data_IF_295487915270
#
_entry.id   IF_295487915270
#
_cell.length_a   1.000
_cell.length_b   1.000
_cell.length_c   1.000
_cell.angle_alpha   90.00
_cell.angle_beta   90.00
_cell.angle_gamma   90.00
#
_symmetry.space_group_name_H-M   'P 1'
#
loop_
_entity.id
_entity.type
_entity.pdbx_description
1 polymer ?
#
# COMPACT_ATOMS: atom_id res chain seq x y z
N UNK A 1 -9.60 29.58 36.93
CA UNK A 1 -9.74 29.19 35.61
C UNK A 1 -9.34 28.12 35.18
N UNK A 2 -10.08 27.38 34.68
CA UNK A 2 -9.35 25.85 34.15
C UNK A 2 -8.76 26.06 32.68
N UNK A 3 -7.39 25.66 32.87
CA UNK A 3 -6.80 25.54 31.12
C UNK A 3 -7.83 25.06 30.25
N UNK A 4 -7.93 25.19 29.28
CA UNK A 4 -8.80 24.03 28.18
C UNK A 4 -7.54 23.40 27.48
N UNK A 5 -7.71 22.36 28.00
CA UNK A 5 -6.69 21.23 27.46
C UNK A 5 -6.56 21.29 26.06
N UNK A 6 -5.73 21.28 25.19
CA UNK A 6 -6.45 21.15 24.06
C UNK A 6 -5.46 19.49 24.00
N UNK A 7 -6.38 18.93 23.61
CA UNK A 7 -6.04 16.98 23.15
C UNK A 7 -5.08 17.39 22.29
N UNK A 8 -4.24 18.29 21.81
CA UNK A 8 -3.18 17.83 21.10
C UNK A 8 -2.46 16.77 21.28
N UNK A 9 -1.92 15.77 20.58
CA UNK A 9 -1.08 15.04 21.29
C UNK A 9 0.52 15.87 22.08
N UNK A 10 0.92 16.80 20.82
CA UNK A 10 2.20 17.65 20.95
C UNK A 10 1.95 18.45 22.35
N UNK A 11 1.30 19.02 22.97
CA UNK A 11 1.09 19.55 24.16
C UNK A 11 1.17 18.20 25.12
N UNK A 12 0.64 17.31 25.25
CA UNK A 12 0.83 16.12 26.10
C UNK A 12 2.03 15.28 26.47
N UNK A 13 2.95 15.11 25.26
CA UNK A 13 4.44 14.29 25.09
C UNK A 13 5.33 15.53 23.99
N UNK A 14 6.22 15.62 24.93
CA UNK A 14 8.06 15.44 24.37
C UNK A 14 8.13 14.66 22.67
N UNK A 15 7.97 15.75 21.67
CA UNK A 15 7.99 14.57 20.47
C UNK A 15 9.30 14.18 20.40
N UNK A 16 10.52 14.85 21.06
CA UNK A 16 11.86 14.55 21.00
C UNK A 16 12.07 13.50 22.84
N UNK A 17 11.59 13.49 23.37
CA UNK A 17 11.57 13.17 24.27
C UNK A 17 11.56 11.34 24.56
N UNK A 18 11.77 10.39 25.35
CA UNK A 18 11.77 8.90 25.53
C UNK A 18 10.19 8.37 25.29
N UNK A 19 9.50 9.31 24.58
CA UNK A 19 8.71 8.64 24.58
C UNK A 19 7.96 8.72 23.03
N UNK A 20 8.52 9.12 22.31
CA UNK A 20 8.45 9.09 20.67
C UNK A 20 7.78 7.64 20.08
N UNK A 21 7.69 6.68 20.97
CA UNK A 21 7.41 5.57 20.33
C UNK A 21 6.09 5.29 21.19
N UNK A 22 5.56 6.15 22.01
CA UNK A 22 4.46 5.91 22.25
C UNK A 22 3.49 6.79 22.08
N UNK A 23 3.93 8.15 21.44
CA UNK A 23 3.20 9.30 20.64
C UNK A 23 2.73 8.26 19.24
N UNK A 24 4.02 7.83 18.71
CA UNK A 24 4.05 6.97 17.18
C UNK A 24 2.63 5.86 17.50
N UNK A 25 2.42 4.93 18.54
CA UNK A 25 1.70 4.00 19.05
C UNK A 25 0.52 4.37 19.02
N UNK A 26 0.13 6.00 19.52
CA UNK A 26 -1.20 6.27 19.59
C UNK A 26 -1.15 7.11 18.35
N UNK A 27 -0.61 7.54 17.57
CA UNK A 27 -0.92 7.71 16.33
C UNK A 27 -1.45 7.25 15.96
N UNK A 28 -1.18 5.27 15.22
CA UNK A 28 -1.08 4.66 14.37
C UNK A 28 -2.19 3.66 14.84
N UNK A 29 -2.90 3.49 16.61
CA UNK A 29 -2.78 2.37 17.08
C UNK A 29 -4.80 2.97 17.46
N UNK A 30 -4.44 4.43 17.36
CA UNK A 30 -5.56 5.21 18.20
C UNK A 30 -6.58 5.83 17.04
N UNK A 31 -7.11 5.15 15.69
CA UNK A 31 -7.52 6.15 14.71
C UNK A 31 -9.29 6.51 15.09
N UNK A 32 -9.50 7.92 14.39
CA UNK A 32 -10.81 8.59 14.70
C UNK A 32 -12.11 7.18 14.88
N UNK A 33 -12.97 7.32 16.09
CA UNK A 33 -14.02 6.86 16.12
C UNK A 33 -15.52 7.02 16.02
N UNK A 34 -16.13 7.57 15.43
CA UNK A 34 -17.46 8.07 15.17
C UNK A 34 -18.55 7.28 15.23
N UNK A 35 -20.09 7.60 16.24
CA UNK A 35 -21.00 7.23 15.46
C UNK A 35 -21.03 6.58 14.16
N UNK A 36 -21.99 5.72 13.56
CA UNK A 36 -22.54 5.44 11.89
C UNK A 36 -23.26 7.07 11.73
N UNK A 37 -23.49 7.82 11.97
CA UNK A 37 -24.69 9.11 11.83
C UNK A 37 -23.43 10.25 11.22
N UNK A 38 -22.65 9.92 12.19
CA UNK A 38 -21.60 11.34 12.57
C UNK A 38 -20.45 11.14 11.60
N UNK A 39 -20.46 9.44 10.83
CA UNK A 39 -19.05 9.28 10.67
C UNK A 39 -19.04 9.79 9.00
N UNK A 40 -17.83 10.21 8.61
CA UNK A 40 -17.62 10.55 6.81
C UNK A 40 -16.22 10.00 6.68
N UNK A 41 -16.78 9.16 5.96
CA UNK A 41 -15.60 7.91 5.44
C UNK A 41 -14.53 8.48 5.16
N UNK A 42 -14.80 9.56 3.87
CA UNK A 42 -13.17 10.18 3.55
C UNK A 42 -12.60 11.07 4.01
N UNK A 43 -12.73 11.62 4.46
CA UNK A 43 -12.62 12.64 5.73
C UNK A 43 -11.58 11.69 6.87
N UNK A 44 -12.17 10.85 7.53
CA UNK A 44 -12.36 10.09 8.69
C UNK A 44 -10.35 9.24 7.98
N UNK A 45 -10.69 8.68 7.04
CA UNK A 45 -9.83 7.97 6.61
C UNK A 45 -8.57 9.14 5.89
N UNK A 46 -8.94 9.98 5.78
CA UNK A 46 -7.70 10.86 5.56
C UNK A 46 -7.13 11.29 6.57
N UNK A 47 -7.94 11.27 7.93
CA UNK A 47 -7.04 11.64 9.13
C UNK A 47 -5.96 10.72 9.48
N UNK A 48 -6.97 9.32 8.98
CA UNK A 48 -5.83 8.05 9.53
C UNK A 48 -4.31 7.77 8.61
N UNK A 49 -4.78 8.12 7.19
CA UNK A 49 -3.41 8.63 6.77
C UNK A 49 -2.13 9.37 6.93
N UNK A 50 -2.70 10.76 7.54
CA UNK A 50 -1.79 11.59 7.94
C UNK A 50 -1.40 11.28 8.82
N UNK A 51 -2.27 10.67 10.38
CA UNK A 51 -1.52 10.13 11.59
C UNK A 51 -0.65 9.28 11.58
N UNK A 52 -0.61 8.40 10.08
CA UNK A 52 0.31 7.62 9.59
C UNK A 52 1.81 8.10 9.07
N UNK A 53 1.48 9.18 8.28
CA UNK A 53 2.20 10.09 7.82
C UNK A 53 3.27 10.66 8.95
N UNK A 54 2.46 11.03 10.25
CA UNK A 54 3.32 12.02 11.28
C UNK A 54 3.51 10.80 12.12
N UNK A 55 3.37 9.55 12.39
CA UNK A 55 4.32 8.75 13.41
C UNK A 55 5.38 7.82 12.25
N UNK A 56 5.32 7.63 11.10
CA UNK A 56 6.65 7.20 10.27
C UNK A 56 7.41 8.21 10.09
N UNK A 57 7.06 9.73 9.82
CA UNK A 57 7.84 10.11 8.79
C UNK A 57 8.30 11.40 10.00
N UNK A 58 7.23 12.12 10.31
CA UNK A 58 7.35 13.42 11.07
C UNK A 58 8.15 13.09 13.10
N UNK A 59 7.91 12.52 13.70
CA UNK A 59 8.14 12.32 14.78
C UNK A 59 10.10 12.44 14.59
N UNK A 60 10.72 11.56 13.70
CA UNK A 60 11.78 11.52 13.58
C UNK A 60 12.75 13.21 13.34
N UNK A 61 11.72 13.87 12.99
CA UNK A 61 11.99 15.90 12.31
C UNK A 61 11.81 16.52 13.15
N UNK A 62 12.27 15.97 14.54
CA UNK A 62 12.44 17.33 15.46
C UNK A 62 13.86 18.19 15.43
N UNK A 63 13.55 19.62 15.47
CA UNK A 63 12.26 20.23 15.34
C UNK A 63 11.61 20.14 14.24
N UNK A 64 10.20 20.47 14.52
CA UNK A 64 9.15 20.06 12.91
C UNK A 64 9.55 21.32 11.77
N UNK A 65 9.26 20.82 10.53
CA UNK A 65 9.78 21.46 9.33
C UNK A 65 8.63 23.13 9.59
N UNK A 66 9.32 23.98 9.40
CA UNK A 66 9.08 26.01 9.62
C UNK A 66 7.75 25.41 8.96
N UNK A 67 7.29 25.51 7.56
CA UNK A 67 6.15 25.17 7.06
C UNK A 67 5.15 25.01 7.16
N UNK A 68 5.43 23.80 8.56
CA UNK A 68 4.32 22.97 8.98
C UNK A 68 3.19 23.26 9.96
N UNK A 69 3.51 24.77 10.87
CA UNK A 69 2.79 25.75 11.64
C UNK A 69 1.98 26.50 10.86
N UNK A 70 2.45 27.02 9.78
CA UNK A 70 1.56 27.70 8.83
C UNK A 70 1.01 27.32 7.97
N UNK A 71 0.87 26.03 7.67
CA UNK A 71 0.22 24.96 7.11
C UNK A 71 -0.77 24.81 8.14
N UNK A 72 -0.92 24.20 9.36
CA UNK A 72 -1.96 24.02 10.32
C UNK A 72 -2.66 24.88 10.68
N UNK A 73 -2.26 26.35 10.78
CA UNK A 73 -2.80 27.23 10.63
C UNK A 73 -3.81 27.39 9.68
N UNK A 74 -3.92 27.78 8.10
CA UNK A 74 -4.41 27.53 6.95
C UNK A 74 -5.38 26.27 6.69
N UNK A 75 -5.07 24.93 7.07
CA UNK A 75 -5.40 23.82 7.12
C UNK A 75 -5.71 23.27 8.44
N UNK A 76 -7.46 23.25 8.62
CA UNK A 76 -7.98 22.51 10.00
C UNK A 76 -7.44 21.27 10.10
N UNK A 77 -7.54 20.01 8.77
CA UNK A 77 -7.54 18.96 8.71
C UNK A 77 -6.12 18.36 9.25
N UNK A 78 -4.81 19.12 8.61
CA UNK A 78 -3.34 18.75 9.24
C UNK A 78 -3.70 19.00 10.84
N UNK A 79 -3.99 20.10 11.57
CA UNK A 79 -4.18 19.60 12.79
C UNK A 79 -4.75 19.19 13.70
N UNK A 80 -5.83 18.72 12.74
CA UNK A 80 -6.71 17.70 13.39
C UNK A 80 -5.96 16.30 13.33
N UNK A 81 -5.42 16.09 12.51
CA UNK A 81 -4.60 14.59 12.32
C UNK A 81 -3.46 14.42 13.93
N UNK A 82 -3.01 15.97 14.51
CA UNK A 82 -2.52 15.52 15.87
C UNK A 82 -3.01 15.70 16.95
N UNK A 83 -4.74 15.47 16.74
CA UNK A 83 -5.61 15.35 18.13
C UNK A 83 -5.54 13.48 18.59
N UNK A 84 -6.11 13.59 19.82
CA UNK A 84 -5.87 12.38 20.53
C UNK A 84 -6.99 11.95 20.73
N UNK A 85 -7.87 11.02 20.10
CA UNK A 85 -9.03 10.28 20.07
C UNK A 85 -8.93 9.22 20.57
N UNK A 86 -9.29 9.62 22.05
CA UNK A 86 -9.28 8.57 23.36
C UNK A 86 -10.67 7.66 23.65
N UNK A 87 -10.94 6.65 24.15
CA UNK A 87 -12.09 5.91 24.77
C UNK A 87 -12.81 6.74 26.21
N UNK A 88 -12.10 7.74 26.68
CA UNK A 88 -12.64 8.32 27.53
C UNK A 88 -13.94 9.03 27.20
N UNK A 89 -14.92 9.23 27.88
CA UNK A 89 -15.74 10.28 27.54
C UNK A 89 -15.61 11.44 26.96
N UNK A 90 -14.71 12.29 28.21
CA UNK A 90 -14.42 13.26 27.64
C UNK A 90 -13.45 13.66 26.35
N UNK A 91 -12.76 12.64 26.42
CA UNK A 91 -11.45 12.66 25.13
C UNK A 91 -12.66 12.44 23.79
N UNK A 92 -13.28 11.51 23.46
CA UNK A 92 -14.66 11.36 22.90
C UNK A 92 -15.38 12.58 22.55
N UNK A 93 -16.11 13.26 23.91
CA UNK A 93 -16.53 14.49 23.40
C UNK A 93 -15.66 15.79 22.88
N UNK A 94 -14.87 15.80 22.83
CA UNK A 94 -13.30 17.14 22.77
C UNK A 94 -12.96 16.43 21.48
N UNK A 95 -13.20 15.11 20.87
CA UNK A 95 -12.43 15.05 19.86
C UNK A 95 -13.65 15.32 18.43
N UNK A 96 -15.15 15.17 18.87
CA UNK A 96 -16.01 15.25 18.34
C UNK A 96 -16.12 16.96 18.06
N UNK A 97 -16.03 17.75 18.65
CA UNK A 97 -16.36 19.11 19.05
C UNK A 97 -15.05 19.39 18.15
N UNK A 98 -13.72 19.00 18.32
CA UNK A 98 -12.26 19.54 17.57
C UNK A 98 -13.00 19.14 16.02
N UNK A 99 -13.39 18.07 15.80
CA UNK A 99 -13.54 17.58 13.85
C UNK A 99 -15.18 18.58 13.81
N UNK A 100 -15.84 18.85 14.41
CA UNK A 100 -16.74 20.15 14.33
C UNK A 100 -16.56 21.34 13.97
N UNK A 101 -15.43 21.78 14.91
CA UNK A 101 -14.22 23.03 14.48
C UNK A 101 -13.98 22.68 12.96
N UNK A 102 -13.28 21.63 12.85
CA UNK A 102 -12.46 21.49 11.90
C UNK A 102 -13.65 21.86 10.51
N UNK A 103 -14.76 20.96 10.51
CA UNK A 103 -15.81 21.08 9.46
C UNK A 103 -16.20 22.94 9.39
N UNK A 104 -16.76 23.29 10.39
CA UNK A 104 -17.09 24.80 10.32
C UNK A 104 -16.00 24.99 9.57
N UNK A 105 -14.68 25.06 9.65
CA UNK A 105 -13.26 25.94 8.89
C UNK A 105 -13.31 25.60 8.00
N UNK A 106 -13.47 23.83 7.15
CA UNK A 106 -13.35 23.68 5.91
C UNK A 106 -14.89 24.45 5.33
N UNK A 107 -15.75 24.35 5.66
CA UNK A 107 -16.90 24.95 5.09
C UNK A 107 -16.70 26.38 5.10
N UNK A 108 -16.43 27.08 5.59
CA UNK A 108 -16.06 28.58 4.88
C UNK A 108 -14.80 29.00 4.21
N UNK A 109 -13.72 28.06 4.53
CA UNK A 109 -12.98 27.90 3.12
C UNK A 109 -14.06 27.38 1.86
N UNK A 110 -15.04 26.87 2.00
CA UNK A 110 -15.81 26.26 0.55
C UNK A 110 -15.45 25.10 0.11
N UNK A 111 -14.89 24.23 0.78
CA UNK A 111 -14.48 22.70 0.98
C UNK A 111 -15.34 22.01 1.83
N UNK A 112 -16.14 20.84 0.97
CA UNK A 112 -16.96 20.34 1.89
C UNK A 112 -16.44 18.98 2.50
N UNK A 113 -16.51 18.71 3.76
CA UNK A 113 -16.37 17.76 4.68
C UNK A 113 -16.33 16.04 4.35
N UNK A 114 -17.80 16.33 3.63
CA UNK A 114 -18.35 15.19 3.20
C UNK A 114 -18.23 14.87 1.62
N UNK A 115 -17.13 15.78 1.07
CA UNK A 115 -16.48 14.97 -0.16
C UNK A 115 -15.91 13.56 -0.01
N UNK A 116 -15.12 13.22 -0.83
CA UNK A 116 -14.17 11.77 -0.81
C UNK A 116 -13.26 11.86 -0.38
N UNK A 117 -12.45 10.86 -0.19
CA UNK A 117 -11.16 11.12 0.54
C UNK A 117 -10.40 11.71 -0.84
N UNK A 118 -10.42 11.33 -2.21
CA UNK A 118 -9.89 11.53 -2.95
C UNK A 118 -9.73 13.21 -3.78
N UNK A 119 -11.02 13.98 -3.26
CA UNK A 119 -11.46 15.11 -3.52
C UNK A 119 -10.61 15.60 -2.71
N UNK A 120 -10.68 15.64 -1.01
CA UNK A 120 -10.24 16.14 0.16
C UNK A 120 -8.63 15.93 0.33
N UNK A 121 -7.72 14.67 -0.70
CA UNK A 121 -6.58 14.79 -0.46
C UNK A 121 -5.74 15.37 -1.77
N UNK A 122 -6.49 15.57 -2.93
CA UNK A 122 -6.23 16.57 -3.80
C UNK A 122 -6.87 17.78 -4.03
N UNK A 123 -7.22 18.52 -3.03
CA UNK A 123 -7.98 19.84 -3.29
C UNK A 123 -6.59 20.26 -2.85
N UNK A 124 -7.22 21.54 -3.33
CA UNK A 124 -6.08 23.27 -3.28
C UNK A 124 -5.30 23.28 -2.01
N UNK A 125 -6.58 22.97 -1.19
CA UNK A 125 -5.89 23.07 0.15
C UNK A 125 -4.99 22.36 0.46
N UNK A 126 -5.35 20.86 0.58
CA UNK A 126 -3.76 19.59 0.80
C UNK A 126 -2.86 20.33 -0.37
N UNK A 127 -3.02 20.01 -1.47
CA UNK A 127 -1.60 20.76 -2.08
C UNK A 127 -1.29 21.67 -1.45
N UNK A 128 -1.77 22.72 -1.41
CA UNK A 128 -1.00 24.46 -0.96
C UNK A 128 -0.33 24.32 0.14
N UNK A 129 -1.00 23.02 1.17
CA UNK A 129 -0.27 23.34 2.85
C UNK A 129 0.19 21.87 3.16
N UNK A 130 0.01 20.77 1.85
CA UNK A 130 1.06 19.68 2.56
C UNK A 130 1.62 19.30 0.86
N UNK A 131 1.32 18.79 0.38
CA UNK A 131 1.32 17.46 -1.12
C UNK A 131 2.67 18.49 -1.80
N UNK A 132 2.12 20.05 -1.76
CA UNK A 132 3.58 20.84 -2.66
C UNK A 132 4.45 21.23 -1.84
N UNK A 133 4.69 20.67 -0.37
CA UNK A 133 5.66 21.00 0.57
C UNK A 133 7.39 20.57 0.05
N UNK A 134 8.58 20.53 -0.14
CA UNK A 134 9.65 20.11 -0.90
C UNK A 134 9.75 18.66 -0.27
N UNK A 135 9.40 18.59 0.51
CA UNK A 135 9.37 16.79 1.55
C UNK A 135 8.53 16.22 0.83
N UNK A 136 7.67 16.28 0.34
CA UNK A 136 6.64 15.77 -0.81
C UNK A 136 7.04 15.68 -1.81
N UNK A 137 7.46 16.35 -2.76
CA UNK A 137 7.49 16.06 -3.97
C UNK A 137 8.21 15.45 -4.33
N UNK A 138 7.83 14.73 -6.02
CA UNK A 138 8.16 13.44 -6.54
C UNK A 138 9.71 13.43 -7.13
N UNK A 139 9.80 15.33 -7.65
CA UNK A 139 10.54 15.68 -8.10
C UNK A 139 11.37 16.66 -7.41
N UNK A 140 12.57 17.42 -7.75
CA UNK A 140 13.32 18.19 -7.68
C UNK A 140 12.81 19.68 -8.45
N UNK A 141 13.04 20.87 -8.43
CA UNK A 141 12.66 21.96 -8.97
C UNK A 141 12.94 21.64 -10.76
N UNK A 142 11.92 21.79 -11.42
CA UNK A 142 11.94 21.53 -12.95
C UNK A 142 12.50 22.67 -13.21
N UNK A 143 13.35 22.31 -14.21
CA UNK A 143 14.03 22.89 -15.39
C UNK A 143 13.35 23.01 -17.02
N UNK A 144 13.62 23.95 -17.61
CA UNK A 144 12.98 24.13 -18.87
C UNK A 144 14.23 24.22 -19.67
N UNK A 145 14.40 23.07 -20.62
CA UNK A 145 15.72 22.20 -21.03
C UNK A 145 16.00 23.39 -21.89
N UNK A 146 15.32 24.33 -22.83
CA UNK A 146 15.27 24.97 -23.67
C UNK A 146 15.79 26.58 -23.07
N UNK A 147 15.53 26.97 -21.94
CA UNK A 147 15.96 28.33 -21.36
C UNK A 147 16.78 28.12 -20.23
N UNK A 148 17.07 27.25 -19.54
CA UNK A 148 17.63 26.60 -18.62
C UNK A 148 17.01 27.15 -17.72
N UNK A 149 15.30 27.96 -17.72
CA UNK A 149 14.95 28.76 -16.65
C UNK A 149 13.88 27.58 -15.48
N UNK A 150 13.91 27.70 -14.13
CA UNK A 150 12.86 27.48 -12.98
C UNK A 150 11.78 27.29 -13.62
N UNK A 151 10.96 26.28 -13.51
CA UNK A 151 9.47 26.27 -14.23
C UNK A 151 8.60 26.69 -13.02
N UNK A 152 8.05 27.57 -12.41
CA UNK A 152 7.15 27.63 -11.40
C UNK A 152 6.48 26.97 -11.37
N UNK A 153 5.86 25.96 -11.18
CA UNK A 153 4.80 25.20 -11.07
C UNK A 153 3.56 25.98 -9.81
N UNK A 154 2.08 26.18 -9.97
CA UNK A 154 1.40 26.11 -8.90
C UNK A 154 1.31 24.88 -7.77
N UNK A 155 1.34 24.94 -6.49
CA UNK A 155 1.18 24.14 -5.77
C UNK A 155 0.51 23.02 -5.93
N UNK A 156 -1.15 23.24 -6.73
CA UNK A 156 -1.81 22.32 -7.68
C UNK A 156 -1.02 21.12 -8.58
N UNK A 157 0.05 22.25 -9.56
CA UNK A 157 0.91 21.56 -10.36
C UNK A 157 1.54 20.58 -9.75
N UNK A 158 2.68 21.01 -8.66
CA UNK A 158 3.26 20.09 -8.20
C UNK A 158 2.59 19.26 -7.60
N UNK A 159 1.91 19.24 -7.05
CA UNK A 159 1.17 18.47 -6.31
C UNK A 159 0.64 16.85 -7.25
N UNK A 160 0.21 17.44 -8.21
CA UNK A 160 -0.42 16.28 -9.98
C UNK A 160 1.36 15.99 -10.38
N UNK A 161 1.85 16.65 -10.66
CA UNK A 161 3.26 16.19 -11.04
C UNK A 161 3.62 14.86 -9.88
N UNK A 162 3.63 15.13 -8.64
CA UNK A 162 3.80 14.03 -7.28
C UNK A 162 3.45 12.97 -7.19
N UNK A 163 1.53 12.80 -8.04
CA UNK A 163 0.89 12.00 -8.22
C UNK A 163 1.40 10.66 -8.79
N UNK A 164 1.91 9.65 -8.98
CA UNK A 164 1.97 8.59 -9.69
C UNK A 164 0.68 7.81 -10.45
N UNK A 165 0.78 7.68 -11.11
CA UNK A 165 -0.48 7.16 -11.76
C UNK A 165 -0.58 5.40 -12.78
N UNK A 166 -1.09 4.25 -11.66
CA UNK A 166 -0.95 3.16 -12.31
C UNK A 166 -2.11 2.44 -12.67
N UNK A 167 -2.55 2.57 -14.03
CA UNK A 167 -4.00 2.43 -14.18
C UNK A 167 -3.55 1.30 -15.24
N UNK A 168 -4.15 -0.12 -14.52
CA UNK A 168 -3.91 -1.34 -15.29
C UNK A 168 -5.24 -1.36 -16.12
N UNK A 169 -6.22 -0.54 -16.47
CA UNK A 169 -7.17 -0.75 -16.98
C UNK A 169 -6.59 -0.28 -18.76
N UNK A 170 -5.99 1.02 -18.61
CA UNK A 170 -5.52 1.70 -19.62
C UNK A 170 -4.09 0.84 -19.96
N UNK A 171 -3.18 0.74 -18.94
CA UNK A 171 -1.75 -0.04 -19.53
C UNK A 171 -1.85 -1.57 -18.54
N UNK A 172 -2.22 -2.22 -19.30
CA UNK A 172 -2.45 -3.77 -18.96
C UNK A 172 -0.70 -4.77 -18.43
N UNK A 173 -0.54 -4.96 -17.45
CA UNK A 173 0.68 -5.71 -17.68
C UNK A 173 1.88 -4.85 -17.10
N UNK A 174 1.72 -3.13 -16.67
CA UNK A 174 2.56 -2.25 -16.37
C UNK A 174 3.19 -2.63 -15.11
N UNK A 175 3.99 -2.57 -14.76
CA UNK A 175 4.12 -2.76 -13.35
C UNK A 175 4.76 -1.13 -12.48
N UNK A 176 4.32 -1.18 -11.15
CA UNK A 176 4.53 -0.11 -10.51
C UNK A 176 5.72 0.88 -10.84
N UNK A 177 6.78 0.08 -11.07
CA UNK A 177 8.59 0.00 -10.88
C UNK A 177 8.77 1.24 -12.55
N UNK A 178 7.75 0.79 -13.62
CA UNK A 178 7.98 1.45 -15.02
C UNK A 178 7.41 2.77 -14.76
N UNK A 179 6.16 2.70 -13.48
CA UNK A 179 5.58 3.56 -13.96
C UNK A 179 7.00 4.87 -13.26
N UNK A 180 7.19 4.94 -12.08
CA UNK A 180 8.23 4.99 -11.23
C UNK A 180 9.25 6.04 -12.52
N UNK A 181 10.51 5.00 -13.17
CA UNK A 181 11.26 5.25 -13.49
C UNK A 181 10.84 6.23 -14.99
N UNK A 182 9.32 6.57 -15.21
CA UNK A 182 9.13 7.44 -16.40
C UNK A 182 8.31 8.37 -16.49
N UNK A 183 8.52 8.96 -14.84
CA UNK A 183 8.42 9.83 -13.92
C UNK A 183 9.62 11.09 -14.45
N UNK A 184 10.68 10.53 -14.39
CA UNK A 184 11.64 10.96 -14.39
C UNK A 184 12.92 11.03 -15.76
N UNK A 185 13.49 12.12 -15.63
CA UNK A 185 14.26 12.69 -17.37
C UNK A 185 13.52 13.81 -18.01
N UNK A 186 13.30 14.19 -19.44
CA UNK A 186 13.06 14.78 -20.00
C UNK A 186 11.64 14.41 -20.47
N UNK A 187 10.36 15.07 -19.70
CA UNK A 187 9.12 15.14 -19.75
C UNK A 187 8.47 16.31 -20.26
N UNK A 188 7.50 16.25 -21.50
CA UNK A 188 6.25 17.24 -22.49
C UNK A 188 5.65 17.32 -21.26
N UNK A 189 5.40 18.76 -20.58
CA UNK A 189 4.94 19.56 -20.09
C UNK A 189 4.23 20.86 -21.04
N UNK A 190 3.11 21.11 -21.05
CA UNK A 190 2.49 22.76 -21.44
C UNK A 190 3.35 22.55 -22.65
N UNK A 191 3.51 21.68 -23.57
CA UNK A 191 4.52 21.73 -24.89
C UNK A 191 5.75 22.05 -24.61
N UNK A 192 6.49 22.42 -23.30
CA UNK A 192 7.76 22.34 -22.66
C UNK A 192 8.55 21.15 -22.67
N UNK A 193 9.34 21.31 -23.23
CA UNK A 193 10.53 19.68 -22.63
C UNK A 193 11.38 20.41 -21.07
N UNK A 194 10.60 19.73 -20.29
CA UNK A 194 11.29 20.15 -18.73
C UNK A 194 12.48 18.56 -18.11
N UNK A 195 13.20 19.02 -17.50
CA UNK A 195 14.01 17.99 -17.43
C UNK A 195 13.23 18.05 -15.46
N UNK A 196 12.37 16.62 -15.34
CA UNK A 196 11.95 16.35 -14.11
C UNK A 196 13.58 15.34 -13.45
N UNK A 197 13.67 16.00 -12.20
CA UNK A 197 14.87 15.07 -11.74
C UNK A 197 14.56 14.79 -10.47
N UNK A 198 14.29 13.35 -10.25
CA UNK A 198 14.25 12.57 -8.63
C UNK A 198 14.43 13.26 -7.60
N UNK A 199 13.42 13.95 -6.80
CA UNK A 199 13.85 14.26 -5.32
C UNK A 199 14.09 12.96 -4.29
N UNK A 200 13.84 13.26 -3.03
CA UNK A 200 13.95 12.41 -2.31
C UNK A 200 12.70 12.32 -1.27
N UNK A 201 11.05 12.63 -1.43
CA UNK A 201 10.39 12.73 -0.88
C UNK A 201 10.03 11.35 0.43
N UNK A 202 9.24 12.35 1.39
CA UNK A 202 9.18 12.02 2.70
C UNK A 202 7.63 10.33 2.72
N UNK A 203 6.73 10.68 1.12
CA UNK A 203 5.74 10.04 0.85
C UNK A 203 5.89 10.00 -0.66
N UNK A 204 5.25 9.26 -0.89
CA UNK A 204 5.18 8.88 -2.44
C UNK A 204 3.77 8.54 -2.80
N UNK A 205 2.77 9.24 -3.30
CA UNK A 205 1.65 8.78 -3.56
C UNK A 205 1.55 8.16 -5.24
N UNK A 206 0.34 7.26 -5.14
CA UNK A 206 -0.11 6.34 -6.15
C UNK A 206 -1.35 6.43 -6.09
N UNK A 207 -1.99 6.82 -7.30
CA UNK A 207 -3.49 6.17 -7.86
C UNK A 207 -3.47 5.05 -8.34
N UNK A 208 -4.00 4.21 -7.90
CA UNK A 208 -3.77 2.46 -8.36
C UNK A 208 -5.69 2.00 -8.83
N UNK A 209 -5.48 2.08 -10.23
CA UNK A 209 -6.56 0.88 -10.81
C UNK A 209 -6.22 -0.30 -11.10
N UNK A 210 -6.71 -1.39 -10.31
CA UNK A 210 -6.57 -2.66 -11.11
C UNK A 210 -7.07 -3.13 -12.30
N UNK A 211 -6.43 -4.56 -13.00
CA UNK A 211 -7.72 -4.82 -14.26
C UNK A 211 -8.58 -5.24 -13.71
N UNK A 212 -9.75 -4.65 -14.81
CA UNK A 212 -10.97 -5.54 -14.50
C UNK A 212 -10.83 -7.08 -14.81
N UNK A 213 -9.85 -7.61 -16.06
CA UNK A 213 -9.59 -9.27 -15.59
C UNK A 213 -8.97 -10.21 -14.77
N UNK A 214 -9.92 -10.92 -14.10
CA UNK A 214 -8.78 -12.10 -12.91
C UNK A 214 -7.88 -12.81 -13.24
N UNK A 215 -7.32 -12.69 -14.76
CA UNK A 215 -6.47 -13.49 -15.39
C UNK A 215 -5.13 -13.27 -14.66
N UNK A 216 -4.89 -11.91 -14.17
CA UNK A 216 -3.53 -11.21 -14.05
C UNK A 216 -3.74 -10.06 -12.86
N UNK A 217 -4.35 -10.44 -12.30
CA UNK A 217 -4.70 -9.83 -10.82
C UNK A 217 -3.81 -9.49 -10.04
N UNK A 218 -2.77 -8.58 -9.72
CA UNK A 218 -1.57 -7.70 -9.57
C UNK A 218 -1.95 -8.23 -7.90
N UNK A 219 -0.63 -9.05 -7.65
CA UNK A 219 -0.34 -9.45 -5.82
C UNK A 219 0.19 -8.11 -5.44
N UNK A 220 -0.94 -8.21 -3.97
CA UNK A 220 -0.02 -6.81 -2.99
C UNK A 220 1.54 -6.63 -3.12
N UNK A 221 2.16 -8.03 -2.94
CA UNK A 221 3.30 -8.24 -2.77
C UNK A 221 4.21 -7.46 -3.84
N UNK A 222 4.06 -6.96 -5.28
CA UNK A 222 4.49 -6.22 -6.30
C UNK A 222 4.05 -5.04 -5.85
N UNK A 223 3.12 -4.42 -4.96
CA UNK A 223 2.73 -3.22 -4.71
C UNK A 223 3.03 -2.48 -3.37
N UNK A 224 4.07 -3.62 -2.01
CA UNK A 224 4.41 -3.36 -1.10
C UNK A 224 5.96 -2.47 -1.16
N UNK A 225 6.69 -2.37 -2.55
CA UNK A 225 7.97 -1.42 -2.57
C UNK A 225 8.09 -0.98 -3.71
N UNK A 226 8.33 -0.04 -4.21
CA UNK A 226 9.11 0.75 -4.82
C UNK A 226 10.26 1.29 -4.77
N UNK A 227 11.45 2.19 -5.70
CA UNK A 227 12.37 2.41 -5.79
C UNK A 227 12.57 3.69 -6.70
N UNK A 228 12.96 4.86 -5.48
CA UNK A 228 12.92 6.03 -6.97
C UNK A 228 14.51 6.09 -6.98
N UNK A 229 15.22 6.82 -8.07
CA UNK A 229 16.24 6.98 -8.42
C UNK A 229 17.08 7.75 -7.87
N UNK A 230 18.46 7.82 -8.01
CA UNK A 230 19.30 8.68 -6.89
C UNK A 230 19.55 9.30 -8.46
N UNK A 231 19.91 10.88 -8.62
CA UNK A 231 20.72 11.57 -9.01
C UNK A 231 21.86 12.50 -8.94
N UNK A 232 23.05 12.01 -9.48
CA UNK A 232 23.82 12.73 -9.05
C UNK A 232 24.64 13.94 -10.34
N UNK A 233 24.82 14.90 -10.52
CA UNK A 233 25.56 15.85 -11.37
C UNK A 233 26.67 15.23 -11.73
N UNK A 234 26.98 14.56 -12.97
CA UNK A 234 28.12 14.07 -13.58
C UNK A 234 29.06 14.94 -13.65
N UNK A 235 30.23 15.17 -13.13
CA UNK A 235 31.24 15.90 -12.56
C UNK A 235 32.48 15.65 -14.40
N UNK A 236 32.45 14.56 -14.92
CA UNK A 236 33.34 14.12 -15.77
C UNK A 236 32.42 14.68 -17.41
N UNK A 237 31.25 14.99 -17.22
CA UNK A 237 30.50 15.41 -18.75
C UNK A 237 30.98 17.21 -18.35
N UNK A 238 30.94 17.81 -19.31
CA UNK A 238 31.43 19.13 -19.59
C UNK A 238 29.83 20.07 -19.72
N UNK A 239 29.02 18.90 -20.16
CA UNK A 239 27.57 19.72 -19.96
C UNK A 239 26.81 19.19 -18.78
N UNK A 240 25.50 19.88 -18.47
CA UNK A 240 25.22 19.89 -17.18
C UNK A 240 24.24 18.35 -17.95
N UNK A 241 25.12 17.03 -17.06
CA UNK A 241 24.33 16.06 -17.24
C UNK A 241 23.93 14.98 -15.91
N UNK A 242 23.07 14.33 -15.66
CA UNK A 242 22.85 13.44 -14.49
C UNK A 242 23.16 11.90 -14.66
N UNK A 243 23.62 11.51 -13.81
CA UNK A 243 23.79 9.76 -13.58
C UNK A 243 23.03 9.33 -12.61
N UNK A 244 22.55 8.34 -12.77
CA UNK A 244 21.81 7.09 -11.48
C UNK A 244 23.15 6.95 -11.00
N UNK A 245 22.89 7.11 -9.60
CA UNK A 245 23.84 6.10 -8.78
C UNK A 245 23.50 5.36 -7.65
N UNK A 246 22.45 5.28 -7.72
CA UNK A 246 21.37 4.44 -6.90
C UNK A 246 19.80 4.48 -6.44
N UNK A 247 19.29 4.08 -5.89
CA UNK A 247 17.79 4.22 -5.65
C UNK A 247 17.85 3.73 -4.34
N UNK A 248 16.59 4.51 -3.81
CA UNK A 248 15.90 5.28 -2.73
C UNK A 248 14.94 3.73 -2.56
N UNK A 249 14.55 3.33 -1.51
CA UNK A 249 13.60 2.29 -1.10
C UNK A 249 12.68 2.85 -0.22
N UNK A 250 11.25 2.53 -0.64
CA UNK A 250 9.82 2.88 0.01
C UNK A 250 8.94 1.85 0.14
N UNK A 251 8.59 1.70 1.10
CA UNK A 251 7.44 0.99 1.69
C UNK A 251 5.99 1.41 1.92
N UNK A 252 5.07 0.05 1.55
CA UNK A 252 3.89 0.96 1.70
C UNK A 252 2.93 0.95 2.94
N UNK A 253 2.64 2.37 3.42
CA UNK A 253 2.16 2.89 4.92
C UNK A 253 0.49 2.46 4.77
N UNK A 254 0.26 2.38 4.04
CA UNK A 254 -1.32 3.41 3.77
C UNK A 254 -1.63 2.72 2.41
N UNK A 255 -2.85 2.37 2.43
CA UNK A 255 -3.63 1.91 1.24
C UNK A 255 -5.36 2.07 1.54
N UNK A 256 -6.03 3.33 0.66
CA UNK A 256 -7.24 4.08 0.69
C UNK A 256 -7.71 3.37 -0.32
N UNK A 257 -9.17 2.41 -0.26
CA UNK A 257 -10.34 2.34 -1.11
C UNK A 257 -10.60 3.39 -1.15
N UNK A 258 -10.97 3.90 -2.68
CA UNK A 258 -11.88 4.97 -3.32
C UNK A 258 -13.31 4.39 -2.84
N UNK A 259 -14.39 5.44 -3.07
CA UNK A 259 -15.64 5.24 -3.38
C UNK A 259 -15.86 5.53 -4.96
N UNK A 260 -16.89 4.89 -5.33
CA UNK A 260 -17.26 4.57 -6.72
C UNK A 260 -18.35 3.96 -6.47
N UNK A 261 -19.10 4.46 -7.77
CA UNK A 261 -20.20 3.29 -7.98
C UNK A 261 -20.66 2.38 -7.91
N UNK A 262 -19.63 1.03 -7.68
CA UNK A 262 -20.17 -0.05 -7.33
C UNK A 262 -19.65 -0.11 -5.38
N UNK A 263 -18.95 0.74 -5.31
CA UNK A 263 -17.89 0.60 -4.22
C UNK A 263 -18.54 2.23 -3.30
N UNK A 264 -19.53 2.17 -2.45
CA UNK A 264 -19.89 3.53 -2.36
C UNK A 264 -19.31 3.70 -1.07
N UNK A 265 -18.66 2.92 0.11
CA UNK A 265 -17.90 2.76 1.15
C UNK A 265 -16.49 3.30 0.77
N UNK A 266 -15.75 4.25 1.38
CA UNK A 266 -14.37 4.23 1.59
C UNK A 266 -13.54 3.71 2.68
N UNK A 267 -12.62 2.82 2.45
CA UNK A 267 -12.10 1.85 3.01
C UNK A 267 -10.63 2.58 4.03
N UNK A 268 -9.53 2.38 4.85
CA UNK A 268 -8.30 2.53 4.85
C UNK A 268 -7.63 1.60 5.72
N UNK A 269 -6.48 0.82 5.21
CA UNK A 269 -6.21 -0.24 5.72
C UNK A 269 -4.29 0.14 5.99
N UNK A 270 -3.78 0.93 7.15
CA UNK A 270 -2.16 1.25 7.31
C UNK A 270 -1.35 -0.10 7.65
N UNK A 271 -0.15 0.13 7.45
CA UNK A 271 1.24 -1.10 7.79
C UNK A 271 2.15 -0.08 8.22
N UNK A 272 2.56 -1.04 8.97
CA UNK A 272 4.02 -0.59 9.98
C UNK A 272 5.20 -0.74 8.92
N UNK A 273 6.54 -0.66 9.54
CA UNK A 273 7.51 -0.34 8.32
C UNK A 273 8.01 -1.82 7.99
N UNK A 274 7.96 -2.82 8.82
CA UNK A 274 7.97 -4.41 8.58
C UNK A 274 7.05 -4.59 7.49
N UNK A 275 5.64 -4.01 6.89
CA UNK A 275 4.50 -4.37 5.96
C UNK A 275 3.52 -5.29 6.66
N UNK A 276 3.67 -5.40 7.60
CA UNK A 276 2.42 -5.80 8.90
C UNK A 276 0.94 -5.03 8.71
N UNK A 277 -0.05 -4.96 8.68
CA UNK A 277 -1.03 -4.37 8.70
C UNK A 277 -1.14 -3.99 10.27
N UNK A 278 -1.34 -2.55 10.46
CA UNK A 278 -1.60 -2.18 11.52
C UNK A 278 -3.20 -2.67 12.27
N UNK A 279 -3.41 -2.98 12.78
CA UNK A 279 -5.05 -3.15 13.63
C UNK A 279 -4.64 -2.31 14.82
N UNK A 280 -5.64 -1.08 15.00
CA UNK A 280 -6.22 -0.65 16.23
C UNK A 280 -5.99 -1.21 18.05
N UNK A 281 -5.77 -0.65 18.37
CA UNK A 281 -5.93 -0.55 19.66
C UNK A 281 -7.06 -1.49 20.23
N UNK A 282 -8.12 -1.17 19.89
CA UNK A 282 -9.22 -0.56 19.75
C UNK A 282 -10.56 -1.62 18.69
N UNK A 283 -11.56 -1.38 19.12
CA UNK A 283 -12.75 -1.73 18.18
C UNK A 283 -12.55 -1.28 17.22
N UNK A 284 -12.66 -1.56 15.81
CA UNK A 284 -12.37 -1.59 14.03
C UNK A 284 -13.30 -0.57 13.99
N UNK A 285 -12.49 0.59 13.77
CA UNK A 285 -13.23 1.83 13.55
C UNK A 285 -14.56 1.52 12.13
N UNK A 286 -15.44 2.26 11.00
CA UNK A 286 -16.17 1.44 10.17
C UNK A 286 -15.90 1.73 9.20
N UNK A 287 -14.70 2.51 9.04
CA UNK A 287 -13.55 3.30 8.14
C UNK A 287 -12.44 2.22 7.77
N UNK A 288 -12.23 1.32 8.68
CA UNK A 288 -11.67 -0.07 8.55
C UNK A 288 -12.20 -1.61 8.59
N UNK A 289 -12.01 -2.22 7.12
CA UNK A 289 -12.46 -3.21 6.94
C UNK A 289 -11.44 -4.34 6.28
N UNK A 290 -12.12 -5.46 6.82
CA UNK A 290 -10.66 -6.60 6.74
C UNK A 290 -11.32 -7.10 5.14
N UNK A 291 -12.61 -7.30 4.95
CA UNK A 291 -13.42 -7.87 3.81
C UNK A 291 -12.69 -7.57 2.52
N UNK A 292 -12.21 -6.40 2.08
CA UNK A 292 -11.72 -6.25 0.67
C UNK A 292 -10.74 -6.49 0.60
N UNK A 293 -9.96 -6.35 -0.60
CA UNK A 293 -8.64 -6.78 -1.05
C UNK A 293 -8.19 -5.91 -2.11
N UNK A 294 -7.15 -5.30 -2.53
CA UNK A 294 -6.70 -4.68 -3.42
C UNK A 294 -6.58 -5.37 -4.98
N UNK A 295 -7.37 -6.68 -4.85
CA UNK A 295 -7.79 -7.04 -6.14
C UNK A 295 -9.06 -7.55 -6.31
N UNK A 296 -10.01 -6.85 -5.26
CA UNK A 296 -11.04 -6.60 -5.67
C UNK A 296 -11.64 -5.63 -6.84
N UNK A 297 -12.02 -6.68 -7.78
CA UNK A 297 -12.30 -5.97 -9.51
C UNK A 297 -13.49 -4.89 -9.25
N UNK A 298 -13.17 -3.66 -10.09
CA UNK A 298 -13.53 -2.80 -9.88
C UNK A 298 -13.39 -1.53 -9.15
N UNK A 299 -12.24 -1.93 -8.35
CA UNK A 299 -11.65 -0.98 -7.00
C UNK A 299 -10.78 -0.09 -8.02
N UNK A 300 -10.79 1.13 -7.05
CA UNK A 300 -9.69 2.33 -7.12
C UNK A 300 -9.25 2.88 -6.02
N UNK A 301 -7.94 2.56 -5.76
CA UNK A 301 -6.66 3.22 -4.52
C UNK A 301 -5.96 4.32 -4.59
N UNK A 302 -6.25 4.35 -3.57
CA UNK A 302 -4.79 5.16 -2.86
C UNK A 302 -3.80 4.75 -2.50
N UNK A 303 -2.69 4.50 -2.65
CA UNK A 303 -1.37 3.89 -2.07
C UNK A 303 -0.54 5.24 -1.32
N UNK A 304 0.01 4.94 -0.57
CA UNK A 304 0.96 5.87 0.62
C UNK A 304 2.07 5.34 -0.09
N UNK A 305 3.58 5.56 0.07
CA UNK A 305 4.72 4.90 0.03
C UNK A 305 5.96 5.83 1.11
N UNK A 306 6.24 5.20 2.34
CA UNK A 306 7.49 6.14 3.17
C UNK A 306 8.45 5.35 2.82
N UNK A 307 9.90 6.80 2.66
CA UNK A 307 11.02 6.45 2.90
C UNK A 307 11.19 5.22 4.07
N UNK A 308 11.99 4.19 3.76
CA UNK A 308 12.75 3.74 4.73
C UNK A 308 13.86 3.95 5.74
N UNK A 309 13.51 4.70 6.47
CA UNK A 309 14.43 4.56 7.77
C UNK A 309 15.30 3.64 8.39
N UNK A 310 14.60 2.03 8.54
CA UNK A 310 15.36 1.14 9.22
C UNK A 310 16.58 0.56 8.39
N UNK A 311 17.60 -0.14 8.81
CA UNK A 311 18.81 -0.23 7.93
C UNK A 311 18.36 -1.83 7.62
N UNK A 312 17.61 -2.69 8.75
CA UNK A 312 16.96 -4.12 9.18
C UNK A 312 15.61 -3.79 8.78
N UNK A 313 14.75 -3.69 8.00
CA UNK A 313 13.16 -3.61 8.21
C UNK A 313 12.77 -4.64 7.84
N UNK A 314 13.22 -5.88 7.44
CA UNK A 314 13.15 -7.30 6.95
C UNK A 314 12.22 -7.33 5.69
N UNK A 315 11.95 -8.15 5.25
CA UNK A 315 11.09 -8.37 3.91
C UNK A 315 9.63 -8.10 4.05
N UNK A 316 8.95 -6.61 3.70
CA UNK A 316 7.66 -6.58 3.80
C UNK A 316 6.84 -7.22 3.26
N UNK A 317 7.51 -8.04 2.69
CA UNK A 317 6.40 -8.99 1.62
C UNK A 317 6.22 -9.99 2.41
N UNK A 318 6.67 -10.68 4.05
CA UNK A 318 5.97 -11.50 4.47
C UNK A 318 4.89 -11.53 5.01
N UNK A 319 4.26 -10.40 5.06
CA UNK A 319 2.94 -10.22 6.13
C UNK A 319 1.77 -10.21 5.08
N UNK A 320 0.53 -11.21 5.55
CA UNK A 320 -0.72 -10.86 4.93
C UNK A 320 -1.19 -9.37 4.20
N UNK A 321 -1.58 -9.25 3.24
CA UNK A 321 -2.39 -8.11 3.13
C UNK A 321 -3.54 -7.69 3.83
N UNK A 322 -4.27 -8.51 4.40
CA UNK A 322 -4.97 -8.46 5.70
C UNK A 322 -4.49 -9.14 6.76
N UNK A 323 -4.73 -8.46 8.13
CA UNK A 323 -4.27 -8.95 8.99
C UNK A 323 -5.35 -9.54 9.37
N UNK A 324 -5.20 -11.25 9.92
CA UNK A 324 -6.60 -12.27 10.52
C UNK A 324 -7.23 -11.24 11.60
N UNK A 325 -8.90 -11.62 12.00
CA UNK A 325 -9.15 -10.95 13.13
C UNK A 325 -8.70 -11.26 14.21
N UNK A 326 -8.93 -10.17 15.13
CA UNK A 326 -8.30 -10.62 16.61
C UNK A 326 -9.04 -11.43 16.82
N UNK A 327 -8.44 -12.70 17.35
CA UNK A 327 -9.29 -13.71 18.46
C UNK A 327 -9.90 -13.35 19.63
N UNK A 328 -11.10 -13.37 19.42
CA UNK A 328 -11.52 -12.97 20.88
C UNK A 328 -11.48 -13.66 21.79
N UNK A 329 -11.87 -13.49 23.31
CA UNK A 329 -11.67 -14.72 24.13
C UNK A 329 -12.47 -15.85 24.18
N UNK A 330 -13.83 -15.60 23.41
CA UNK A 330 -14.87 -16.59 22.90
C UNK A 330 -13.72 -16.42 21.90
N UNK A 331 -13.51 -16.43 21.00
CA UNK A 331 -12.83 -17.57 19.48
C UNK A 331 -11.56 -18.53 20.60
N UNK A 332 -10.88 -17.59 21.11
CA UNK A 332 -9.86 -18.61 21.87
C UNK A 332 -10.41 -19.47 22.63
N UNK A 333 -11.51 -19.86 22.94
CA UNK A 333 -11.98 -20.73 23.56
C UNK A 333 -12.62 -21.73 22.97
N UNK A 334 -13.13 -20.85 22.03
CA UNK A 334 -14.12 -22.11 21.35
C UNK A 334 -12.60 -22.82 20.14
N UNK A 335 -11.99 -22.45 19.98
CA UNK A 335 -10.60 -22.79 19.20
C UNK A 335 -9.97 -24.33 20.63
N UNK A 336 -10.24 -23.34 21.64
CA UNK A 336 -9.79 -24.47 23.06
C UNK A 336 -10.41 -25.83 22.61
N UNK A 337 -12.19 -25.78 22.56
CA UNK A 337 -12.93 -26.44 22.53
C UNK A 337 -12.92 -27.85 21.82
N UNK A 338 -12.48 -26.94 20.17
CA UNK A 338 -12.22 -27.76 19.29
C UNK A 338 -11.00 -28.70 19.14
N UNK A 339 -9.97 -28.04 19.82
CA UNK A 339 -8.35 -28.57 19.74
C UNK A 339 -8.73 -29.60 21.02
N UNK A 340 -9.99 -29.52 22.31
CA UNK A 340 -9.89 -30.69 22.89
C UNK A 340 -10.36 -31.57 22.47
N UNK A 341 -11.64 -31.24 21.30
CA UNK A 341 -12.21 -32.53 20.87
C UNK A 341 -11.86 -33.26 20.18
N UNK A 342 -10.54 -32.77 19.33
CA UNK A 342 -9.62 -33.12 18.33
C UNK A 342 -8.50 -34.56 18.97
N UNK A 343 -8.20 -33.84 20.12
CA UNK A 343 -7.55 -34.75 20.76
C UNK A 343 -7.85 -35.99 21.42
N UNK A 344 -9.78 -35.66 21.52
CA UNK A 344 -10.16 -36.63 21.96
C UNK A 344 -10.56 -37.81 21.01
N UNK A 345 -10.74 -37.41 19.63
CA UNK A 345 -11.21 -38.30 18.52
C UNK A 345 -9.86 -38.77 18.29
N UNK A 346 -8.61 -37.70 18.14
CA UNK A 346 -7.39 -39.20 17.62
C UNK A 346 -7.38 -39.89 19.06
N UNK A 347 -7.28 -39.97 20.24
CA UNK A 347 -7.09 -40.63 21.50
C UNK A 347 -7.98 -41.99 21.39
N UNK A 348 -8.95 -42.03 21.08
CA UNK A 348 -10.15 -42.84 20.30
C UNK A 348 -9.71 -43.66 19.42
N UNK A 349 -9.25 -43.30 18.26
CA UNK A 349 -9.17 -43.81 17.04
C UNK A 349 -7.52 -44.47 17.31
N UNK A 350 -6.82 -44.21 18.47
CA UNK A 350 -5.54 -45.01 18.89
C UNK A 350 -5.83 -46.18 19.82
N UNK A 351 -6.78 -46.09 20.50
CA UNK A 351 -7.83 -47.19 21.15
C UNK A 351 -7.37 -48.57 20.18
N UNK A 352 -6.80 -49.57 20.58
CA UNK A 352 -6.53 -50.66 19.73
C UNK A 352 -7.97 -51.55 19.88
N UNK A 353 -8.12 -51.46 18.21
CA UNK A 353 -9.75 -52.25 18.31
C UNK A 353 -9.34 -53.33 18.73
N UNK A 354 -10.57 -53.83 19.41
CA UNK A 354 -10.50 -55.43 20.27
C UNK A 354 -10.14 -56.37 18.86
N UNK A 355 -8.92 -57.25 19.59
CA UNK A 355 -8.99 -58.30 18.10
C UNK A 355 -9.97 -59.38 18.30
N UNK A 356 -10.65 -59.13 16.95
CA UNK A 356 -12.20 -60.20 16.88
C UNK A 356 -11.21 -61.13 17.64
N UNK A 357 -12.10 -61.90 18.61
CA UNK A 357 -12.14 -63.29 19.13
C UNK A 357 -11.63 -64.42 17.94
N UNK A 358 -10.56 -65.05 18.27
CA UNK A 358 -10.70 -66.23 16.89
C UNK A 358 -11.68 -67.01 17.52
N UNK A 359 -12.08 -67.12 15.66
CA UNK A 359 -13.59 -68.20 15.68
C UNK A 359 -13.58 -69.47 16.12
N UNK A 360 -14.13 -69.97 17.70
CA UNK A 360 -14.40 -71.33 18.27
C UNK A 360 -14.69 -72.07 17.15
N UNK A 361 -13.26 -73.30 16.35
CA UNK A 361 -13.60 -74.05 16.04
C UNK A 361 -14.61 -75.11 16.31
N UNK A 362 -16.01 -75.08 16.37
CA UNK A 362 -16.48 -76.25 16.22
C UNK A 362 -16.27 -77.28 15.32
N UNK A 363 -15.70 -78.44 15.01
CA UNK A 363 -15.79 -78.99 14.42
C UNK A 363 -17.34 -79.66 13.96
N UNK A 364 -17.81 -80.14 13.10
CA UNK A 364 -18.96 -81.13 12.97
C UNK A 364 -18.32 -82.06 11.55
N UNK A 365 -17.89 -83.12 11.83
CA UNK A 365 -17.83 -83.45 10.66
C UNK A 365 -19.01 -83.95 9.42
N UNK A 366 -18.96 -84.07 8.20
CA UNK A 366 -19.29 -84.89 7.36
C UNK A 366 -20.73 -85.45 7.13
N UNK A 367 -21.43 -84.91 5.74
CA UNK A 367 -22.17 -85.81 4.82
C UNK A 367 -21.95 -84.89 3.19
N UNK A 368 -20.87 -85.90 2.97
CA UNK A 368 -20.73 -86.26 1.39
C UNK A 368 -22.34 -86.71 0.73
N UNK A 369 -22.69 -85.69 -0.12
CA UNK A 369 -23.14 -85.63 -2.01
C UNK A 369 -22.51 -85.23 -2.49
N UNK A 370 -22.07 -86.05 -3.73
CA UNK A 370 -21.13 -85.76 -4.95
C UNK A 370 -22.12 -84.80 -5.95
N UNK A 371 -21.64 -84.49 -7.01
CA UNK A 371 -21.55 -83.41 -7.87
C UNK A 371 -22.76 -83.57 -9.00
N UNK A 372 -22.55 -82.04 -9.12
CA UNK A 372 -23.04 -82.09 -10.79
C UNK A 372 -22.99 -80.87 -11.27
N UNK A 373 -22.09 -80.86 -12.51
CA UNK A 373 -21.58 -79.66 -13.01
C UNK A 373 -22.92 -78.96 -14.11
N UNK A 374 -22.47 -77.81 -13.67
CA UNK A 374 -22.47 -76.85 -15.12
C UNK A 374 -22.22 -75.19 -15.05
N UNK A 375 -21.63 -74.42 -15.21
CA UNK A 375 -21.30 -73.75 -16.39
C UNK A 375 -22.54 -72.86 -16.55
N UNK A 376 -21.94 -71.81 -16.83
CA UNK A 376 -21.95 -70.27 -17.45
C UNK A 376 -23.04 -69.08 -16.62
N UNK A 377 -22.31 -67.85 -16.68
CA UNK A 377 -22.54 -66.54 -17.25
C UNK A 377 -23.20 -65.60 -15.91
N UNK A 378 -22.47 -64.43 -15.74
CA UNK A 378 -22.24 -63.41 -16.22
C UNK A 378 -23.73 -62.17 -15.88
N UNK A 379 -23.34 -60.99 -14.74
CA UNK A 379 -24.40 -59.91 -14.30
C UNK A 379 -24.45 -59.29 -13.97
N UNK A 380 -23.61 -58.46 -14.35
CA UNK A 380 -23.34 -56.79 -13.91
C UNK A 380 -25.04 -56.47 -13.77
N UNK A 381 -25.10 -55.48 -12.32
CA UNK A 381 -26.24 -55.02 -11.71
C UNK A 381 -25.68 -53.73 -10.86
N UNK A 382 -25.34 -52.63 -11.20
CA UNK A 382 -25.62 -51.64 -10.61
C UNK A 382 -26.81 -50.71 -10.36
N UNK A 383 -27.63 -50.45 -9.79
CA UNK A 383 -29.19 -49.49 -9.98
C UNK A 383 -28.18 -48.29 -9.83
N UNK A 384 -28.96 -47.94 -11.18
CA UNK A 384 -29.76 -46.30 -10.85
C UNK A 384 -30.76 -45.98 -10.18
N UNK A 385 -31.29 -44.91 -9.40
CA UNK A 385 -32.27 -44.20 -10.51
C UNK A 385 -32.21 -42.69 -10.37
N UNK A 386 -32.81 -42.73 -11.68
CA UNK A 386 -32.92 -41.27 -12.49
C UNK A 386 -33.70 -40.11 -11.46
N UNK A 387 -34.02 -39.07 -11.55
CA UNK A 387 -34.94 -38.17 -11.61
C UNK A 387 -34.92 -36.76 -11.98
N UNK A 388 -34.14 -36.27 -13.02
CA UNK A 388 -35.13 -36.07 -13.79
C UNK A 388 -36.31 -34.99 -13.31
N UNK A 389 -36.23 -33.34 -13.44
CA UNK A 389 -37.56 -32.79 -13.91
C UNK A 389 -37.09 -31.72 -14.82
N UNK A 390 -36.86 -31.41 -16.01
CA UNK A 390 -37.15 -30.21 -16.77
C UNK A 390 -38.30 -29.39 -16.38
N UNK A 391 -38.78 -28.00 -16.92
CA UNK A 391 -38.55 -27.42 -18.25
C UNK A 391 -39.00 -25.80 -16.95
N UNK A 392 -38.51 -24.79 -18.31
CA UNK A 392 -37.82 -24.41 -19.23
C UNK A 392 -38.53 -22.69 -19.20
N UNK A 393 -37.81 -21.97 -20.54
CA UNK A 393 -38.28 -20.68 -21.12
C UNK A 393 -37.78 -19.42 -21.50
N UNK A 394 -36.51 -19.86 -22.28
CA UNK A 394 -36.18 -18.87 -23.28
C UNK A 394 -36.60 -18.48 -24.85
N UNK A 395 -36.50 -17.39 -25.46
CA UNK A 395 -36.33 -15.76 -25.22
C UNK A 395 -37.56 -15.08 -25.65
N UNK A 396 -37.17 -13.66 -25.76
CA UNK A 396 -37.44 -12.55 -26.73
C UNK A 396 -36.72 -11.18 -26.55
N UNK A 397 -35.85 -11.23 -27.75
CA UNK A 397 -35.83 -10.08 -28.57
C UNK A 397 -36.69 -9.00 -29.42
N UNK A 398 -36.53 -8.27 -29.42
CA UNK A 398 -36.46 -7.37 -30.74
C UNK A 398 -35.73 -5.98 -31.03
N UNK A 399 -35.52 -6.11 -32.36
CA UNK A 399 -34.49 -5.75 -33.33
C UNK A 399 -34.82 -4.34 -33.66
N UNK A 400 -33.85 -3.52 -34.11
CA UNK A 400 -33.40 -2.71 -34.99
C UNK A 400 -34.33 -1.44 -35.22
N UNK A 401 -33.53 0.01 -36.08
CA UNK A 401 -32.47 0.28 -36.39
C UNK A 401 -32.13 1.53 -36.68
N UNK A 402 -31.43 1.81 -37.32
CA UNK A 402 -30.75 3.03 -38.65
C UNK A 402 -29.42 4.08 -37.81
N UNK A 403 -28.64 4.52 -38.48
CA UNK A 403 -27.56 4.73 -39.76
C UNK A 403 -26.72 5.90 -39.72
N UNK A 404 -25.43 5.05 -40.26
CA UNK A 404 -24.56 6.19 -41.12
C UNK A 404 -24.22 7.33 -40.90
N UNK A 405 -23.18 8.15 -41.37
CA UNK A 405 -21.99 7.81 -42.35
C UNK A 405 -20.80 8.68 -41.35
N UNK A 406 -19.44 8.40 -42.09
CA UNK A 406 -18.36 8.78 -42.27
C UNK A 406 -18.29 10.23 -43.11
N UNK A 407 -16.74 10.74 -43.52
CA UNK A 407 -15.41 10.63 -43.99
C UNK A 407 -14.19 11.21 -43.29
N UNK A 408 -13.53 10.40 -43.01
CA UNK A 408 -11.65 10.08 -43.80
C UNK A 408 -10.89 11.65 -44.07
N UNK A 409 -9.28 11.28 -43.96
CA UNK A 409 -8.55 11.82 -44.69
C UNK A 409 -7.27 10.74 -43.84
N UNK A 410 -7.09 9.90 -44.38
CA UNK A 410 -5.35 10.00 -45.16
C UNK A 410 -4.34 10.53 -44.72
N UNK A 411 -2.98 10.18 -44.71
CA UNK A 411 -1.23 10.29 -44.84
C UNK A 411 -0.66 9.72 -43.70
N UNK A 412 -0.20 8.39 -44.05
CA UNK A 412 1.12 8.07 -45.25
C UNK A 412 2.08 7.42 -44.01
N UNK A 413 2.75 6.65 -43.94
CA UNK A 413 3.43 5.47 -43.52
C UNK A 413 5.00 5.72 -44.72
N UNK A 414 6.23 6.11 -44.30
CA UNK A 414 7.06 5.16 -44.51
C UNK A 414 7.81 4.66 -44.05
N UNK A 415 8.28 3.43 -44.22
CA UNK A 415 8.88 2.28 -43.40
C UNK A 415 10.50 2.73 -43.57
N UNK A 416 11.50 2.02 -42.94
CA UNK A 416 12.92 1.49 -43.30
C UNK A 416 13.48 2.55 -42.22
N UNK A 417 14.51 1.92 -41.32
CA UNK A 417 15.87 0.99 -41.95
C UNK A 417 16.47 0.38 -40.83
N UNK A 418 16.88 -0.55 -40.97
CA UNK A 418 17.10 -1.84 -40.22
C UNK A 418 18.83 -1.88 -40.68
N UNK A 419 19.57 -1.64 -39.53
CA UNK A 419 21.30 -2.14 -39.58
C UNK A 419 21.70 -1.64 -37.60
N UNK A 420 22.37 -2.74 -37.29
CA UNK A 420 23.07 -3.93 -37.48
C UNK A 420 24.63 -3.63 -37.13
N UNK A 421 24.70 -4.93 -36.51
CA UNK A 421 26.48 -4.59 -35.96
C UNK A 421 26.98 -3.85 -34.86
N UNK A 422 28.06 -4.85 -33.93
CA UNK A 422 28.64 -5.51 -33.79
C UNK A 422 29.53 -5.55 -32.06
N UNK A 423 30.16 -6.86 -31.90
CA UNK A 423 30.77 -7.72 -31.10
C UNK A 423 32.26 -6.57 -30.95
N UNK A 424 32.23 -6.54 -29.41
CA UNK A 424 33.22 -6.45 -28.46
C UNK A 424 33.65 -6.79 -27.43
N UNK A 425 34.09 -8.48 -27.87
CA UNK A 425 35.06 -9.03 -27.00
C UNK A 425 35.82 -8.14 -26.14
N UNK A 426 36.52 -8.35 -24.46
CA UNK A 426 37.86 -7.48 -24.34
C UNK A 426 38.42 -8.52 -22.85
N UNK A 427 38.73 -9.46 -23.40
CA UNK A 427 39.35 -10.42 -22.63
C UNK A 427 40.85 -9.57 -22.02
N UNK A 428 41.19 -9.79 -20.96
CA UNK A 428 42.87 -9.29 -20.57
C UNK A 428 43.35 -8.60 -19.50
N UNK A 429 43.80 -8.97 -18.00
CA UNK A 429 44.28 -10.26 -17.87
C UNK A 429 44.54 -9.38 -16.65
N UNK A 430 44.80 -10.92 -15.73
CA UNK A 430 46.48 -11.34 -14.70
C UNK A 430 47.07 -10.49 -14.19
N UNK A 431 47.46 -10.17 -12.74
CA UNK A 431 48.42 -9.85 -12.29
C UNK A 431 48.59 -10.58 -10.75
N UNK A 432 49.17 -11.58 -10.87
CA UNK A 432 49.89 -11.75 -9.53
C UNK A 432 50.42 -10.87 -8.82
N UNK A 433 50.68 -11.24 -7.50
CA UNK A 433 50.40 -12.01 -6.67
C UNK A 433 51.38 -11.82 -4.81
N UNK A 434 50.61 -11.77 -3.72
CA UNK A 434 51.88 -12.36 -2.63
C UNK A 434 50.92 -12.58 -1.61
N UNK A 435 51.22 -13.59 -1.07
CA UNK A 435 51.07 -14.30 0.29
C UNK A 435 51.86 -13.28 1.61
N UNK A 436 51.22 -12.89 2.58
CA UNK A 436 51.44 -13.03 4.11
C UNK A 436 50.36 -13.65 4.83
N UNK A 437 50.67 -14.22 5.97
CA UNK A 437 49.47 -14.67 6.96
C UNK A 437 49.97 -14.04 8.19
N UNK A 438 49.30 -14.26 9.26
CA UNK A 438 48.35 -13.07 9.68
C UNK A 438 48.88 -11.87 10.91
N UNK A 439 48.87 -11.11 10.97
CA UNK A 439 48.90 -10.01 12.29
C UNK A 439 47.64 -9.63 12.54
N UNK A 440 47.18 -10.08 13.73
CA UNK A 440 45.67 -9.94 14.41
C UNK A 440 45.52 -8.38 14.45
N UNK A 441 44.12 -8.28 14.24
CA UNK A 441 43.79 -6.26 13.95
C UNK A 441 43.27 -5.73 15.28
N UNK A 442 43.93 -5.27 15.83
CA UNK A 442 43.51 -4.19 16.86
C UNK A 442 42.03 -3.53 16.43
N UNK A 443 40.97 -3.32 17.35
CA UNK A 443 39.48 -3.15 16.94
C UNK A 443 39.86 -1.17 16.75
N UNK A 444 39.48 -0.84 15.44
CA UNK A 444 39.43 0.55 15.01
C UNK A 444 38.57 1.06 16.26
N UNK A 445 39.33 2.29 16.49
CA UNK A 445 37.97 3.62 17.78
C UNK A 445 36.57 3.43 16.84
N UNK A 446 35.43 4.01 17.50
CA UNK A 446 34.36 4.07 16.76
C UNK A 446 34.19 5.08 16.18
N UNK A 447 33.69 4.84 14.74
CA UNK A 447 33.62 6.19 14.07
C UNK A 447 32.63 7.22 14.54
N UNK A 448 33.58 8.17 14.66
CA UNK A 448 32.25 8.95 14.99
C UNK A 448 30.95 9.13 13.48
N UNK A 449 29.49 9.10 13.80
CA UNK A 449 28.25 8.94 12.80
C UNK A 449 28.70 10.50 11.95
N UNK A 450 28.97 10.30 10.67
CA UNK A 450 29.40 11.31 9.84
C UNK A 450 27.47 11.96 9.53
N UNK A 451 27.52 13.04 9.65
CA UNK A 451 26.17 13.29 9.76
C UNK A 451 25.45 13.01 8.24
N UNK A 452 24.17 13.06 8.62
CA UNK A 452 23.65 12.22 7.50
C UNK A 452 23.37 13.25 5.94
N UNK A 453 24.27 12.70 5.44
CA UNK A 453 24.49 13.43 4.42
C UNK A 453 23.19 13.91 3.23
N UNK A 454 22.01 13.88 3.58
CA UNK A 454 20.87 14.62 2.77
C UNK A 454 20.56 15.49 3.79
N UNK A 455 20.82 16.20 4.93
CA UNK A 455 20.59 17.20 5.83
C UNK A 455 21.74 18.30 4.88
N UNK A 456 22.93 18.08 4.86
CA UNK A 456 23.92 19.12 4.44
C UNK A 456 23.68 19.34 2.83
N UNK A 457 23.31 18.15 1.71
CA UNK A 457 22.56 18.93 0.78
C UNK A 457 21.71 19.45 0.92
N UNK A 458 20.49 19.33 1.85
CA UNK A 458 19.10 20.23 1.71
C UNK A 458 19.25 21.80 2.42
N UNK A 459 20.25 21.68 3.28
CA UNK A 459 20.32 23.28 3.88
C UNK A 459 21.32 24.05 2.60
N UNK A 460 22.78 23.79 1.61
CA UNK A 460 22.87 24.55 0.82
C UNK A 460 22.08 24.64 -0.74
N UNK A 461 20.83 24.42 -0.86
CA UNK A 461 20.27 24.50 -1.51
C UNK A 461 18.94 25.37 -1.16
N UNK A 462 18.57 25.50 0.01
CA UNK A 462 18.07 26.49 0.82
C UNK A 462 18.66 28.20 0.36
N UNK A 463 19.87 28.44 0.96
CA UNK A 463 20.79 29.43 0.61
C UNK A 463 20.84 29.68 -1.43
N UNK A 464 20.63 29.00 -1.90
CA UNK A 464 21.06 29.33 -3.17
C UNK A 464 20.02 29.65 -4.51
N UNK A 465 18.35 29.71 -3.35
CA UNK A 465 17.19 30.33 -4.05
C UNK A 465 16.87 31.55 -3.47
#
# INVERSE_FOLDING_TARGET
MISKMNNDIRDRHQLNGPNIDVVAAILEGRPPQFAPNDAQPGFDCLIVVLRRIYSHVMLDLVPLPAWMKTSEEANPILRLAWHLFGNDVAQREDAIKARHEAFRSLTAKGISHTSSFEELCSSSLMNKTFWSQDEFRLTDILHCIETGAVTDGSPDDIAHISLLELNHVETPGRTLQEVVDKAFGVVTQKEKQILSRPNDPWVVRVAYTPDSSDTDRFDLNKLRTLHLPIWELDKQDSDISYVSVGRNEYFLLAVVRLRNDKNPGEYVRTYGIHGSNIVGERQTPSIVNHDWSIRDPHGKYMLFYGFQTMKNAGDPRRFPEVAPPILTDKDAERISKIDRHLKHLWKTSQEPKPQPTPPTSSATQAQQTQPSENDVQMGNTVPEPSSQLESGATPTVPDSPRKRAAPTTQGEVPKKRNRGRKKGRGQGGQGQGSNQPPGSPKAPPPRQGKPDRSEVSRDARRDAA
#
